data_IF_462411400658
#
_entry.id   IF_462411400658
#
_cell.length_a   1.000
_cell.length_b   1.000
_cell.length_c   1.000
_cell.angle_alpha   90.00
_cell.angle_beta   90.00
_cell.angle_gamma   90.00
#
_symmetry.space_group_name_H-M   'P 1'
#
loop_
_entity.id
_entity.type
_entity.pdbx_description
1 polymer ?
#
# COMPACT_ATOMS: atom_id res chain seq x y z
N UNK A 1 1.49 -37.04 10.65
CA UNK A 1 0.85 -35.48 10.62
C UNK A 1 0.54 -35.55 9.50
N UNK A 2 -0.28 -34.65 8.43
CA UNK A 2 -0.05 -34.52 7.33
C UNK A 2 1.16 -33.13 6.71
N UNK A 3 1.75 -33.44 5.96
CA UNK A 3 2.57 -32.09 5.57
C UNK A 3 1.68 -30.97 5.28
N UNK A 4 2.09 -29.57 5.26
CA UNK A 4 1.42 -28.51 4.37
C UNK A 4 2.44 -28.86 3.10
N UNK A 5 1.64 -28.26 2.31
CA UNK A 5 1.81 -28.85 0.95
C UNK A 5 1.56 -27.28 0.02
N UNK A 6 2.46 -26.99 -0.57
CA UNK A 6 2.35 -25.84 -1.46
C UNK A 6 2.24 -26.51 -3.19
N UNK A 7 1.10 -25.76 -3.61
CA UNK A 7 0.29 -27.04 -5.29
C UNK A 7 0.56 -25.07 -6.12
N UNK A 8 1.28 -25.49 -7.05
CA UNK A 8 1.21 -24.32 -8.30
C UNK A 8 0.84 -25.31 -9.88
N UNK A 9 -0.55 -24.01 -9.45
CA UNK A 9 -1.41 -24.43 -11.01
C UNK A 9 -1.46 -23.48 -12.23
N UNK A 10 -1.72 -23.76 -13.22
CA UNK A 10 -1.84 -22.70 -14.52
C UNK A 10 -2.62 -23.23 -15.71
N UNK A 11 -4.05 -22.14 -15.89
CA UNK A 11 -4.42 -22.00 -16.65
C UNK A 11 -4.76 -21.13 -17.36
N UNK A 12 -5.19 -21.08 -18.63
CA UNK A 12 -5.46 -20.16 -19.53
C UNK A 12 -5.37 -19.11 -19.53
N UNK A 13 -4.23 -18.30 -18.76
CA UNK A 13 -3.90 -16.93 -18.76
C UNK A 13 -3.63 -16.95 -17.34
N UNK A 14 -3.97 -17.35 -15.71
CA UNK A 14 -4.11 -17.58 -14.95
C UNK A 14 -2.96 -18.36 -14.08
N UNK A 15 -1.80 -18.00 -13.25
CA UNK A 15 -1.59 -18.85 -12.25
C UNK A 15 -1.95 -18.51 -11.12
N UNK A 16 -2.22 -19.79 -10.18
CA UNK A 16 -2.24 -19.70 -8.50
C UNK A 16 -1.34 -20.61 -7.56
N UNK A 17 -1.29 -20.04 -6.78
CA UNK A 17 0.04 -20.67 -5.70
C UNK A 17 -0.95 -20.66 -4.66
N UNK A 18 -1.09 -21.63 -4.18
CA UNK A 18 -1.62 -22.20 -3.41
C UNK A 18 -1.26 -22.84 -1.88
N UNK A 19 -1.14 -22.66 -0.66
CA UNK A 19 -0.61 -23.46 0.72
C UNK A 19 -2.13 -24.45 1.03
N UNK A 20 -1.56 -25.64 1.33
CA UNK A 20 -2.98 -26.48 2.39
C UNK A 20 -1.95 -26.76 3.49
N UNK A 21 -2.71 -26.31 4.39
CA UNK A 21 -2.22 -26.76 5.84
C UNK A 21 -3.26 -27.68 6.30
N UNK A 22 -3.18 -28.61 6.55
CA UNK A 22 -4.07 -30.11 7.12
C UNK A 22 -4.25 -29.55 8.26
N UNK A 23 -5.34 -29.72 8.92
CA UNK A 23 -6.41 -29.81 10.12
C UNK A 23 -5.69 -30.01 11.47
N UNK A 24 -4.93 -31.03 11.21
CA UNK A 24 -4.02 -31.45 12.11
C UNK A 24 -2.72 -31.08 11.93
N UNK A 25 -1.85 -30.12 12.47
CA UNK A 25 -0.74 -29.50 12.70
C UNK A 25 -0.38 -29.16 14.04
N UNK A 26 0.31 -30.62 14.47
CA UNK A 26 0.97 -29.79 15.97
C UNK A 26 2.04 -29.06 15.50
N UNK A 27 1.77 -27.36 16.21
CA UNK A 27 2.92 -26.69 16.62
C UNK A 27 2.81 -25.91 14.92
N UNK A 28 4.21 -25.22 15.10
CA UNK A 28 4.10 -23.97 14.30
C UNK A 28 4.42 -24.37 12.85
N UNK A 29 3.51 -23.92 11.74
CA UNK A 29 3.87 -24.29 10.70
C UNK A 29 4.54 -22.64 9.81
N UNK A 30 5.80 -23.65 9.40
CA UNK A 30 6.70 -22.30 8.65
C UNK A 30 6.20 -22.29 7.51
N UNK A 31 5.90 -21.95 6.53
CA UNK A 31 6.21 -21.91 4.90
C UNK A 31 6.79 -21.01 4.50
N UNK A 32 7.57 -21.07 3.89
CA UNK A 32 8.90 -20.16 3.01
C UNK A 32 8.85 -20.72 1.71
N UNK A 33 7.89 -19.45 0.80
CA UNK A 33 7.64 -19.14 -0.56
C UNK A 33 9.35 -18.85 -1.39
N UNK A 34 9.89 -19.31 -2.29
CA UNK A 34 10.98 -18.68 -2.80
C UNK A 34 10.36 -17.49 -3.43
N UNK A 35 11.36 -17.10 -4.46
CA UNK A 35 10.82 -15.77 -5.58
C UNK A 35 9.90 -16.90 -6.36
N UNK A 36 8.85 -15.95 -6.79
CA UNK A 36 7.89 -16.44 -7.99
C UNK A 36 8.22 -15.16 -9.00
N UNK A 37 8.94 -15.79 -10.13
CA UNK A 37 9.28 -14.80 -11.22
C UNK A 37 7.70 -14.78 -12.47
N UNK A 38 7.42 -13.43 -12.53
CA UNK A 38 6.14 -13.46 -13.57
C UNK A 38 6.28 -12.44 -14.55
N UNK A 39 5.70 -12.69 -15.79
CA UNK A 39 5.53 -11.44 -16.99
C UNK A 39 5.52 -10.40 -16.04
N UNK A 40 5.31 -8.81 -16.24
CA UNK A 40 5.18 -7.60 -15.67
C UNK A 40 3.71 -6.92 -15.84
N UNK A 41 3.89 -7.16 -17.43
CA UNK A 41 2.18 -7.02 -17.28
C UNK A 41 1.21 -8.42 -17.15
N UNK A 42 1.22 -8.44 -15.76
CA UNK A 42 0.42 -9.61 -15.41
C UNK A 42 -0.38 -9.05 -14.01
N UNK A 43 -1.72 -8.88 -14.65
CA UNK A 43 -2.31 -8.77 -12.57
C UNK A 43 -2.40 -9.69 -12.14
N UNK A 44 -1.69 -8.97 -10.12
CA UNK A 44 -1.40 -10.06 -9.48
C UNK A 44 -2.45 -9.76 -8.17
N UNK A 45 -3.20 -10.76 -7.92
CA UNK A 45 -4.01 -10.97 -6.77
C UNK A 45 -3.41 -11.92 -5.61
N UNK A 46 -2.93 -11.45 -4.57
CA UNK A 46 -2.37 -11.64 -3.76
C UNK A 46 -2.84 -11.91 -2.19
N UNK A 47 -3.48 -13.13 -1.57
CA UNK A 47 -4.22 -13.26 -0.57
C UNK A 47 -3.61 -14.02 0.54
N UNK A 48 -3.49 -13.78 1.85
CA UNK A 48 -2.94 -14.17 2.84
C UNK A 48 -3.22 -14.27 4.49
N UNK A 49 -3.31 -14.99 5.44
CA UNK A 49 -3.40 -14.96 6.50
C UNK A 49 -2.60 -14.25 7.51
N UNK A 50 -1.56 -15.06 7.51
CA UNK A 50 0.17 -14.78 8.28
C UNK A 50 1.37 -14.49 6.56
N UNK A 51 2.02 -13.48 6.64
CA UNK A 51 3.12 -13.59 6.37
C UNK A 51 3.43 -12.23 5.45
N UNK A 52 4.49 -12.33 5.19
CA UNK A 52 4.91 -10.55 4.35
C UNK A 52 5.00 -11.19 3.08
N UNK A 53 4.41 -9.26 2.51
CA UNK A 53 4.23 -9.59 0.66
C UNK A 53 5.40 -8.63 0.68
N UNK A 54 5.99 -9.17 -0.79
CA UNK A 54 7.03 -8.43 -1.74
C UNK A 54 6.30 -8.73 -2.64
N UNK A 55 6.25 -7.28 -3.54
CA UNK A 55 5.99 -7.07 -4.87
C UNK A 55 7.05 -6.19 -5.79
N UNK A 56 8.04 -6.54 -6.64
CA UNK A 56 9.07 -5.43 -7.26
C UNK A 56 8.64 -5.50 -8.73
N UNK A 57 8.79 -4.57 -9.51
CA UNK A 57 8.83 -4.92 -11.21
C UNK A 57 7.33 -4.89 -11.98
N UNK A 58 6.54 -5.08 -10.82
CA UNK A 58 5.37 -5.00 -11.90
C UNK A 58 4.90 -3.88 -12.69
N UNK A 59 4.45 -3.69 -13.90
CA UNK A 59 3.40 -2.59 -14.59
C UNK A 59 1.67 -2.81 -14.51
N UNK A 60 1.46 -3.92 -14.50
CA UNK A 60 0.44 -3.89 -14.22
C UNK A 60 -0.44 -3.82 -12.78
N UNK A 61 -1.87 -3.96 -12.86
CA UNK A 61 -2.47 -3.67 -11.11
C UNK A 61 -2.13 -4.92 -9.97
N UNK A 62 -1.93 -4.08 -9.32
CA UNK A 62 -1.75 -5.26 -7.99
C UNK A 62 -2.86 -5.28 -6.62
N UNK A 63 -3.94 -6.21 -6.48
CA UNK A 63 -4.35 -6.65 -5.27
C UNK A 63 -3.79 -7.43 -4.46
N UNK A 64 -3.83 -6.29 -2.84
CA UNK A 64 -3.33 -7.29 -1.75
C UNK A 64 -4.41 -7.64 -0.60
N UNK A 65 -4.28 -8.73 -0.25
CA UNK A 65 -5.36 -8.43 0.82
C UNK A 65 -4.63 -9.59 2.26
N UNK A 66 -4.08 -8.86 3.11
CA UNK A 66 -3.73 -9.58 4.27
C UNK A 66 -3.63 -9.57 5.74
N UNK A 67 -4.32 -10.71 6.24
CA UNK A 67 -4.26 -10.67 8.25
C UNK A 67 -3.49 -9.72 8.91
N UNK A 68 -2.28 -10.64 8.86
CA UNK A 68 -1.18 -9.90 9.37
C UNK A 68 0.26 -10.38 8.99
N UNK A 69 1.09 -9.29 8.70
CA UNK A 69 2.42 -9.17 8.06
C UNK A 69 2.64 -7.84 7.42
N UNK A 70 3.65 -7.47 6.52
CA UNK A 70 4.41 -6.39 6.36
C UNK A 70 4.08 -6.90 5.10
N UNK A 71 3.88 -5.51 4.39
CA UNK A 71 3.66 -5.35 2.83
C UNK A 71 4.63 -4.29 2.25
N UNK A 72 5.38 -5.12 1.12
CA UNK A 72 6.77 -4.13 0.16
C UNK A 72 5.96 -4.08 -0.98
N UNK A 73 5.71 -2.97 -1.40
CA UNK A 73 5.24 -2.92 -3.07
C UNK A 73 6.03 -1.91 -3.64
N UNK A 74 7.10 -2.31 -4.84
CA UNK A 74 7.50 -1.18 -5.92
C UNK A 74 7.11 -1.39 -7.25
N UNK A 75 6.47 -0.87 -7.88
CA UNK A 75 5.49 -0.54 -9.29
C UNK A 75 4.06 -0.15 -9.00
N UNK A 76 3.25 -1.34 -10.47
CA UNK A 76 2.13 -1.33 -9.76
C UNK A 76 1.71 -0.30 -11.12
N UNK A 77 1.95 0.46 -11.77
CA UNK A 77 1.59 1.44 -12.89
C UNK A 77 -0.12 1.31 -13.31
N UNK A 78 -0.58 0.21 -13.40
CA UNK A 78 -1.76 -0.10 -13.58
C UNK A 78 -3.09 0.31 -12.44
N UNK A 79 -2.21 0.38 -11.48
CA UNK A 79 -3.14 0.44 -9.86
C UNK A 79 -2.57 -0.28 -8.84
N UNK A 80 -2.84 0.23 -7.58
CA UNK A 80 -2.63 -0.74 -6.24
C UNK A 80 -3.85 -0.68 -5.74
N UNK A 81 -4.15 -1.90 -4.98
CA UNK A 81 -5.25 -1.96 -3.87
C UNK A 81 -4.50 -2.64 -2.85
N UNK A 82 -4.63 -2.38 -1.37
CA UNK A 82 -3.93 -3.25 -0.33
C UNK A 82 -4.88 -2.46 0.73
N UNK A 83 -4.96 -3.78 1.62
CA UNK A 83 -5.98 -4.31 2.66
C UNK A 83 -5.30 -4.84 3.47
N UNK A 84 -4.28 -4.76 4.91
CA UNK A 84 -4.01 -5.41 5.93
C UNK A 84 -4.47 -5.32 6.93
N UNK A 85 -4.69 -6.41 8.17
CA UNK A 85 -5.00 -6.39 9.13
C UNK A 85 -3.89 -5.40 10.41
N UNK A 86 -3.21 -6.25 10.18
CA UNK A 86 -1.57 -5.69 11.03
C UNK A 86 -0.66 -5.66 10.16
N UNK A 87 0.43 -5.10 10.32
CA UNK A 87 1.60 -5.12 10.04
C UNK A 87 1.92 -3.59 8.94
N UNK A 88 3.78 -3.30 8.61
CA UNK A 88 3.45 -1.85 8.01
C UNK A 88 3.44 -1.90 6.46
N UNK A 89 2.67 -1.01 6.03
CA UNK A 89 2.57 -1.00 4.46
C UNK A 89 4.34 0.15 3.99
N UNK A 90 4.60 -0.37 3.17
CA UNK A 90 5.69 0.42 2.36
C UNK A 90 5.45 0.57 0.90
N UNK A 91 4.99 1.35 0.38
CA UNK A 91 4.85 1.64 -1.11
C UNK A 91 5.37 2.84 -1.67
N UNK A 92 6.05 2.36 -3.12
CA UNK A 92 6.69 2.86 -4.21
C UNK A 92 5.75 2.69 -5.66
N UNK A 93 5.20 3.75 -6.00
CA UNK A 93 4.17 3.40 -7.14
C UNK A 93 4.20 4.84 -8.37
N UNK A 94 3.98 4.44 -9.50
CA UNK A 94 3.58 5.28 -10.12
C UNK A 94 2.71 5.51 -10.74
N UNK A 95 1.92 4.30 -10.36
CA UNK A 95 0.21 4.58 -10.12
C UNK A 95 -0.49 5.14 -9.42
N UNK A 96 -1.95 4.71 -9.49
CA UNK A 96 -3.00 5.22 -8.41
C UNK A 96 -2.85 3.85 -7.08
N UNK A 97 -3.55 4.23 -5.97
CA UNK A 97 -2.96 3.75 -4.72
C UNK A 97 -4.07 4.26 -4.04
N UNK A 98 -4.58 2.68 -3.45
CA UNK A 98 -5.49 2.63 -2.15
C UNK A 98 -5.27 1.79 -1.22
N UNK A 99 -5.05 2.13 -0.03
CA UNK A 99 -5.05 1.45 1.18
C UNK A 99 -5.63 1.26 2.16
N UNK A 100 -6.03 0.44 2.90
CA UNK A 100 -6.25 0.07 3.97
C UNK A 100 -5.83 -0.81 4.92
N UNK A 101 -5.32 0.02 6.41
CA UNK A 101 -4.75 -0.84 7.12
C UNK A 101 -5.32 -0.89 8.58
N UNK A 102 -5.38 -2.09 9.60
CA UNK A 102 -6.34 -1.71 10.35
C UNK A 102 -4.80 -1.22 11.71
N UNK A 103 -4.28 -1.75 11.13
CA UNK A 103 -2.60 -1.17 12.23
C UNK A 103 -1.08 -1.26 12.01
N UNK A 104 -0.24 -0.49 11.89
CA UNK A 104 1.01 -0.23 11.18
C UNK A 104 1.22 1.27 10.48
N UNK A 105 2.67 1.22 10.55
CA UNK A 105 2.57 2.61 9.53
C UNK A 105 2.27 2.56 8.00
N UNK A 106 2.21 3.36 7.44
CA UNK A 106 1.63 3.70 6.06
C UNK A 106 3.01 4.32 5.44
N UNK A 107 3.56 3.71 4.51
CA UNK A 107 4.59 4.73 3.84
C UNK A 107 4.24 4.94 2.28
N UNK A 108 3.92 5.61 1.55
CA UNK A 108 3.72 5.93 0.10
C UNK A 108 4.77 6.94 -0.58
N UNK A 109 4.96 6.56 -1.72
CA UNK A 109 5.89 7.53 -2.51
C UNK A 109 5.24 7.39 -3.87
N UNK A 110 5.49 8.59 -4.65
CA UNK A 110 4.50 8.48 -5.87
C UNK A 110 6.20 8.83 -6.34
N UNK A 111 6.70 8.16 -7.53
CA UNK A 111 7.94 7.71 -7.94
C UNK A 111 7.68 8.33 -9.36
N UNK A 112 6.32 8.74 -9.89
CA UNK A 112 6.01 8.59 -11.00
C UNK A 112 5.39 10.35 -10.96
N UNK A 113 4.28 10.44 -11.82
CA UNK A 113 3.33 11.99 -11.69
C UNK A 113 2.72 11.34 -10.56
N UNK A 114 2.43 12.40 -10.12
CA UNK A 114 1.01 13.16 -9.16
C UNK A 114 -0.23 11.71 -9.88
N UNK A 115 -1.38 11.50 -9.12
CA UNK A 115 -1.78 10.25 -9.24
C UNK A 115 -3.18 10.50 -7.78
N UNK A 116 -3.98 10.11 -8.10
CA UNK A 116 -4.74 9.49 -7.08
C UNK A 116 -4.49 8.92 -5.57
N UNK A 117 -4.47 9.11 -4.84
CA UNK A 117 -4.03 8.19 -3.61
C UNK A 117 -4.93 8.65 -2.55
N UNK A 118 -5.44 7.15 -1.56
CA UNK A 118 -6.50 7.36 -0.82
C UNK A 118 -5.72 6.05 0.17
N UNK A 119 -5.51 6.44 1.22
CA UNK A 119 -5.15 5.82 2.80
C UNK A 119 -5.64 6.41 3.88
N UNK A 120 -6.25 4.88 4.09
CA UNK A 120 -7.21 5.02 5.48
C UNK A 120 -6.30 3.78 6.51
N UNK A 121 -5.99 3.87 7.89
CA UNK A 121 -5.44 3.19 9.06
C UNK A 121 -6.53 3.60 9.88
N UNK A 122 -6.46 2.51 11.02
CA UNK A 122 -7.63 2.55 11.89
C UNK A 122 -6.67 2.84 13.11
N UNK A 123 -5.37 2.45 13.20
CA UNK A 123 -4.37 2.72 13.92
C UNK A 123 -2.68 2.76 13.71
N UNK A 124 -1.81 3.99 13.62
CA UNK A 124 -0.54 4.31 13.24
C UNK A 124 -0.99 5.53 12.12
N UNK A 125 0.51 5.82 11.69
CA UNK A 125 1.02 7.04 11.00
C UNK A 125 0.89 7.16 9.88
N UNK A 126 0.32 7.89 8.91
CA UNK A 126 0.88 7.53 7.14
C UNK A 126 2.17 8.59 6.95
N UNK A 127 2.78 8.60 6.08
CA UNK A 127 3.86 9.25 5.82
C UNK A 127 3.57 9.29 4.20
N UNK A 128 3.13 10.08 3.26
CA UNK A 128 3.04 10.74 1.85
C UNK A 128 4.47 11.59 1.50
N UNK A 129 4.86 10.64 0.00
CA UNK A 129 5.46 11.37 -0.78
C UNK A 129 4.97 11.93 -2.05
N UNK A 130 4.59 12.65 -2.27
CA UNK A 130 4.17 13.25 -3.49
C UNK A 130 5.35 13.63 -4.42
N UNK A 131 4.84 12.57 -5.62
CA UNK A 131 5.33 13.05 -7.12
C UNK A 131 5.72 14.83 -6.88
N UNK A 132 4.51 15.43 -6.82
CA UNK A 132 4.14 16.89 -7.38
C UNK A 132 2.98 16.82 -6.95
N UNK A 133 3.08 18.70 -5.95
CA UNK A 133 1.98 19.47 -5.69
C UNK A 133 0.83 20.18 -6.51
N UNK A 134 1.32 20.31 -7.61
CA UNK A 134 0.68 21.19 -8.73
C UNK A 134 -0.81 21.06 -8.94
N UNK A 135 -1.83 20.35 -8.67
CA UNK A 135 -2.88 19.72 -8.86
C UNK A 135 -3.29 19.16 -8.13
N UNK A 136 -3.10 19.17 -6.66
CA UNK A 136 -3.90 18.07 -5.79
C UNK A 136 -4.59 19.29 -5.01
N UNK A 137 -5.62 18.01 -4.74
CA UNK A 137 -6.85 18.49 -3.40
C UNK A 137 -6.71 17.48 -2.47
N UNK A 138 -5.67 17.72 -1.70
CA UNK A 138 -5.49 17.40 -0.72
C UNK A 138 -6.32 17.30 0.66
N UNK A 139 -6.90 16.06 1.19
CA UNK A 139 -7.72 16.30 2.59
C UNK A 139 -6.81 15.15 3.76
N UNK A 140 -6.64 15.81 4.63
CA UNK A 140 -6.00 15.11 5.72
C UNK A 140 -7.38 15.14 6.78
N UNK A 141 -7.64 13.95 7.16
CA UNK A 141 -8.25 14.06 9.11
C UNK A 141 -7.49 12.50 9.97
N UNK A 142 -6.90 13.46 11.12
CA UNK A 142 -6.10 12.80 12.28
C UNK A 142 -6.95 14.07 13.47
N UNK A 143 -7.00 12.91 14.70
CA UNK A 143 -6.45 13.31 15.88
C UNK A 143 -5.08 13.64 16.32
N UNK A 144 -4.43 13.40 15.35
CA UNK A 144 -2.82 13.37 16.02
C UNK A 144 -1.93 14.71 14.86
N UNK A 145 -0.97 14.93 14.59
CA UNK A 145 -0.68 15.80 14.56
C UNK A 145 -0.54 15.92 12.70
N UNK A 146 -0.91 17.05 11.97
CA UNK A 146 -0.71 16.88 10.60
C UNK A 146 0.46 17.66 9.87
N UNK A 147 1.29 17.37 9.28
CA UNK A 147 2.70 18.04 8.77
C UNK A 147 2.79 18.16 7.42
N UNK A 148 2.10 19.20 6.56
CA UNK A 148 2.63 19.16 5.30
C UNK A 148 3.64 20.26 5.07
N UNK A 149 4.70 19.57 4.27
CA UNK A 149 5.41 20.32 3.75
C UNK A 149 5.69 19.89 1.95
N UNK A 150 5.14 20.95 1.50
CA UNK A 150 5.53 20.79 -0.09
C UNK A 150 5.50 21.74 -0.87
N UNK A 151 6.30 22.41 -1.71
CA UNK A 151 6.40 23.89 -2.21
C UNK A 151 5.40 24.79 -2.43
N UNK A 152 4.35 24.20 -2.58
CA UNK A 152 3.12 25.43 -2.37
C UNK A 152 2.30 25.20 -1.63
N UNK A 153 2.16 23.87 -0.38
CA UNK A 153 1.61 23.91 0.85
C UNK A 153 2.98 23.64 2.11
N UNK A 154 2.64 24.46 2.96
CA UNK A 154 3.79 24.20 4.55
C UNK A 154 2.35 24.64 5.74
N UNK A 155 1.96 23.45 6.23
CA UNK A 155 1.60 24.15 7.54
C UNK A 155 1.98 22.95 8.69
N UNK A 156 1.39 23.01 9.55
CA UNK A 156 1.26 21.77 10.84
C UNK A 156 0.28 22.08 11.56
N UNK A 157 -0.63 21.32 11.60
CA UNK A 157 -2.16 21.59 12.18
C UNK A 157 -2.25 19.76 13.07
N UNK A 158 -3.83 19.94 13.37
CA UNK A 158 -4.39 18.54 13.60
C UNK A 158 -5.98 18.85 13.45
N UNK A 159 -6.80 17.57 13.59
CA UNK A 159 -7.71 17.69 13.02
C UNK A 159 -8.06 17.35 11.67
N UNK A 160 -8.94 18.07 11.22
CA UNK A 160 -9.18 18.04 9.12
C UNK A 160 -7.88 19.26 8.81
N UNK A 161 -7.81 19.29 7.67
CA UNK A 161 -6.60 19.81 6.85
C UNK A 161 -7.85 19.19 5.51
N UNK A 162 -7.53 20.40 4.86
CA UNK A 162 -8.48 20.63 3.40
C UNK A 162 -7.21 21.92 2.51
N UNK A 163 -6.74 20.99 1.29
CA UNK A 163 -6.13 22.09 0.74
C UNK A 163 -6.17 21.63 -1.24
N UNK A 164 -7.03 22.63 -1.50
CA UNK A 164 -6.98 22.56 -2.63
C UNK A 164 -5.16 23.01 -3.76
N UNK A 165 -4.64 22.59 -4.27
CA UNK A 165 -3.42 23.31 -5.83
C UNK A 165 -3.92 23.16 -6.98
N UNK A 166 -3.56 24.42 -7.45
CA UNK A 166 -4.24 24.09 -8.97
C UNK A 166 -5.35 24.49 -9.64
N UNK A 167 -5.51 22.84 -9.80
CA UNK A 167 -7.24 22.72 -10.71
C UNK A 167 -7.98 21.78 -9.13
N UNK A 168 -6.97 20.85 -8.73
CA UNK A 168 -7.10 19.98 -7.85
C UNK A 168 -7.87 18.63 -8.40
N UNK A 169 -7.30 18.17 -9.82
CA UNK A 169 -7.61 17.33 -10.49
C UNK A 169 -7.30 15.82 -9.65
N UNK A 170 -6.13 16.10 -8.77
CA UNK A 170 -5.66 14.93 -8.37
C UNK A 170 -5.75 14.67 -6.64
N UNK A 171 -6.38 13.53 -6.52
CA UNK A 171 -7.24 13.72 -5.19
C UNK A 171 -6.33 12.95 -4.01
N UNK A 172 -5.86 13.18 -3.11
CA UNK A 172 -5.07 12.78 -2.34
C UNK A 172 -5.95 13.16 -0.76
N UNK A 173 -6.31 11.54 -0.54
CA UNK A 173 -7.27 11.65 0.90
C UNK A 173 -6.47 10.91 1.75
N UNK A 174 -6.31 11.36 3.05
CA UNK A 174 -5.39 10.62 3.90
C UNK A 174 -5.78 10.47 5.41
N UNK A 175 -6.73 9.63 6.35
CA UNK A 175 -7.15 9.37 7.26
C UNK A 175 -6.74 8.78 8.23
N UNK A 176 -6.28 9.09 9.67
CA UNK A 176 -5.66 8.57 10.34
C UNK A 176 -5.88 8.74 11.47
N UNK A 177 -7.23 8.04 12.28
CA UNK A 177 -7.67 9.26 13.51
C UNK A 177 -7.31 8.75 14.95
N UNK A 178 -5.70 8.25 14.76
CA UNK A 178 -5.26 8.12 15.90
C UNK A 178 -3.32 7.70 15.63
N UNK A 179 -3.32 8.27 14.38
CA UNK A 179 -1.20 8.38 14.54
C UNK A 179 -1.41 9.76 13.85
N UNK A 180 -0.27 10.16 13.68
CA UNK A 180 0.28 11.39 12.39
C UNK A 180 0.20 11.32 11.27
N UNK A 181 -0.19 12.20 10.47
CA UNK A 181 -0.27 12.43 9.17
C UNK A 181 1.28 13.40 8.44
N UNK A 182 2.25 12.67 7.89
CA UNK A 182 3.24 13.95 7.44
C UNK A 182 2.98 13.86 6.19
N UNK A 183 2.78 14.72 5.37
CA UNK A 183 3.13 14.29 3.60
C UNK A 183 4.05 15.69 3.11
N UNK A 184 4.83 15.26 2.58
CA UNK A 184 6.13 15.66 1.84
C UNK A 184 5.90 15.57 0.32
N UNK A 185 6.91 16.53 -0.58
CA UNK A 185 6.65 16.21 -1.94
C UNK A 185 8.11 15.86 -2.36
N UNK A 186 8.95 15.44 -3.53
CA UNK A 186 9.80 15.48 -3.84
C UNK A 186 9.77 16.90 -4.44
N UNK A 187 10.66 17.86 -4.30
CA UNK A 187 11.31 19.09 -4.79
C UNK A 187 11.88 18.83 -6.49
N UNK A 188 10.77 19.62 -7.36
CA UNK A 188 11.10 19.31 -8.71
C UNK A 188 12.10 20.92 -8.58
N UNK A 189 13.47 20.68 -8.66
CA UNK A 189 14.24 21.45 -8.22
C UNK A 189 14.06 21.63 -10.44
#
# INVERSE_FOLDING_TARGET
AAAPTLTFERDEGFATLRAEIPLRVDGTVDLQMGQLRLPDDRHLDIRTGVGDVSVRGTEASVTVDIGVGDVEIRGADGGLAVRTGQGDVDVVTPGHAELHTGGGHVTVEQSGDARDLQVHTEQGSITVTLASDADVDLQVETRGRISVRTPSITTVTRGSFARRNGNGSIRVVLASPRGDVTVRSVDPG
#
